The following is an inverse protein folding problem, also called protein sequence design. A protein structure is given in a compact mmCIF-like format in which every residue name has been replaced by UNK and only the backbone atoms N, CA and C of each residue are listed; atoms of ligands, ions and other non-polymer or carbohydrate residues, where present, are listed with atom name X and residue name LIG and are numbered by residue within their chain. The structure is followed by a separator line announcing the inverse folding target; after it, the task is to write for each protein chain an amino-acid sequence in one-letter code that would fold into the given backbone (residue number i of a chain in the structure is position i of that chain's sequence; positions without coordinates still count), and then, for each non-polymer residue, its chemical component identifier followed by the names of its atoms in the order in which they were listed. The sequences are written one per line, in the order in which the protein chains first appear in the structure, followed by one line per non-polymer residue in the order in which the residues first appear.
data_IF_322364575630
#
_entry.id   IF_322364575630
#
_cell.length_a   1.000
_cell.length_b   1.000
_cell.length_c   1.000
_cell.angle_alpha   90.00
_cell.angle_beta   90.00
_cell.angle_gamma   90.00
#
_symmetry.space_group_name_H-M   'P 1'
#
loop_
_entity.id
_entity.type
_entity.pdbx_description
1 polymer ?
#
# COMPACT_ATOMS: atom_id res chain seq x y z
N UNK A 1 -26.92 14.24 10.27
CA UNK A 1 -25.74 13.27 10.16
C UNK A 1 -24.88 12.49 11.53
N UNK A 2 -25.67 11.48 11.95
CA UNK A 2 -24.67 11.03 12.91
C UNK A 2 -23.13 10.51 12.88
N UNK A 3 -22.47 11.23 12.72
CA UNK A 3 -21.11 10.96 12.49
C UNK A 3 -20.32 9.41 12.58
N UNK A 4 -20.51 9.21 11.34
CA UNK A 4 -20.07 7.36 11.40
C UNK A 4 -18.78 7.28 12.18
N UNK A 5 -18.69 6.51 13.25
CA UNK A 5 -17.88 6.13 13.81
C UNK A 5 -16.66 5.34 13.18
N UNK A 6 -15.28 6.21 12.64
CA UNK A 6 -14.44 5.28 12.03
C UNK A 6 -13.42 4.45 13.17
N UNK A 7 -13.27 3.10 12.59
CA UNK A 7 -12.45 2.81 12.96
C UNK A 7 -10.86 2.55 11.94
N UNK A 8 -10.04 2.54 12.84
CA UNK A 8 -8.49 3.04 12.34
C UNK A 8 -7.99 1.75 12.39
N UNK A 9 -6.45 1.59 11.96
CA UNK A 9 -6.19 0.37 12.10
C UNK A 9 -4.72 0.62 11.03
N UNK A 10 -3.69 0.79 11.78
CA UNK A 10 -2.32 1.18 11.72
C UNK A 10 -1.34 -0.20 11.73
N UNK A 11 -0.85 -0.94 10.29
CA UNK A 11 0.30 -1.88 10.52
C UNK A 11 1.88 -1.01 10.33
N UNK A 12 2.78 -1.63 11.16
CA UNK A 12 3.80 -1.14 10.54
C UNK A 12 4.30 -2.39 9.50
N UNK A 13 5.16 -1.67 8.25
CA UNK A 13 5.70 -3.02 7.39
C UNK A 13 7.10 -2.37 7.40
N UNK A 14 7.24 -3.71 7.82
CA UNK A 14 8.26 -4.56 7.36
C UNK A 14 9.42 -4.95 6.24
N UNK A 15 10.45 -5.55 6.01
CA UNK A 15 10.97 -6.17 5.23
C UNK A 15 10.09 -7.58 4.71
N UNK A 16 9.54 -8.22 5.51
CA UNK A 16 8.72 -9.18 4.94
C UNK A 16 7.25 -9.04 4.82
N UNK A 17 6.92 -8.15 5.07
CA UNK A 17 5.04 -7.83 4.79
C UNK A 17 5.08 -7.91 3.06
N UNK A 18 3.91 -8.72 2.70
CA UNK A 18 4.00 -8.67 1.27
C UNK A 18 2.51 -8.41 1.13
N UNK A 19 2.29 -8.11 -0.57
CA UNK A 19 0.87 -7.74 -0.73
C UNK A 19 0.34 -8.75 -2.28
N UNK A 20 -0.52 -9.51 -2.17
CA UNK A 20 -1.19 -10.04 -3.34
C UNK A 20 -2.64 -9.61 -3.64
N UNK A 21 -2.41 -9.85 -4.85
CA UNK A 21 -3.84 -9.88 -6.09
C UNK A 21 -4.38 -11.24 -6.38
N UNK A 22 -5.25 -12.03 -6.18
CA UNK A 22 -6.00 -12.92 -6.26
C UNK A 22 -7.09 -12.68 -7.32
N UNK A 23 -6.98 -12.80 -8.54
CA UNK A 23 -8.04 -12.84 -9.62
C UNK A 23 -9.05 -13.90 -9.67
N UNK A 24 -10.48 -14.37 -9.57
CA UNK A 24 -10.98 -15.72 -9.73
C UNK A 24 -11.80 -15.28 -11.30
N UNK A 25 -11.90 -16.55 -11.59
CA UNK A 25 -13.21 -16.15 -12.84
C UNK A 25 -14.31 -16.41 -13.04
N UNK A 26 -15.19 -16.59 -11.84
CA UNK A 26 -16.16 -16.72 -11.36
C UNK A 26 -16.51 -16.79 -9.61
N UNK A 27 -15.55 -15.70 -9.54
CA UNK A 27 -15.86 -15.31 -7.72
C UNK A 27 -15.02 -13.67 -7.82
N UNK A 28 -15.70 -12.49 -6.40
CA UNK A 28 -14.99 -11.29 -6.24
C UNK A 28 -13.63 -11.59 -6.50
N UNK A 29 -12.67 -10.90 -6.60
CA UNK A 29 -11.00 -10.45 -6.75
C UNK A 29 -11.02 -10.12 -5.11
N UNK A 30 -10.11 -10.97 -4.65
CA UNK A 30 -9.57 -10.27 -3.00
C UNK A 30 -7.49 -10.09 -3.28
N UNK A 31 -7.62 -8.89 -2.55
CA UNK A 31 -6.57 -8.05 -2.34
C UNK A 31 -6.10 -7.92 -1.04
N UNK A 32 -4.82 -8.58 -1.00
CA UNK A 32 -4.33 -9.39 0.44
C UNK A 32 -3.16 -8.65 0.98
N UNK A 33 -2.87 -8.14 2.47
CA UNK A 33 -1.73 -6.85 2.85
C UNK A 33 -1.72 -8.23 4.23
N UNK A 34 -0.32 -8.71 4.25
CA UNK A 34 0.49 -9.85 4.94
C UNK A 34 1.56 -8.57 6.15
N UNK A 35 1.54 -8.60 6.89
CA UNK A 35 2.21 -7.56 7.52
C UNK A 35 2.93 -8.23 9.06
N UNK A 36 3.92 -9.45 9.25
CA UNK A 36 3.76 -9.70 10.93
C UNK A 36 3.24 -10.93 10.83
N UNK A 37 2.52 -10.44 11.81
CA UNK A 37 1.14 -11.53 12.41
C UNK A 37 -0.26 -10.89 12.08
N UNK A 38 -0.51 -10.24 10.86
CA UNK A 38 -1.76 -9.44 10.46
C UNK A 38 -1.98 -9.76 9.32
N UNK A 39 -3.28 -9.90 8.85
CA UNK A 39 -3.67 -10.28 7.43
C UNK A 39 -4.45 -9.29 7.28
N UNK A 40 -4.76 -8.21 6.21
CA UNK A 40 -5.73 -7.30 5.81
C UNK A 40 -6.26 -8.09 4.72
N UNK A 41 -7.71 -8.36 4.35
CA UNK A 41 -7.79 -8.59 3.39
C UNK A 41 -9.05 -7.54 2.69
N UNK A 42 -9.15 -7.53 1.69
CA UNK A 42 -9.99 -6.83 0.38
C UNK A 42 -11.22 -7.18 0.00
N UNK A 43 -12.32 -7.14 0.68
CA UNK A 43 -13.52 -8.16 -0.10
C UNK A 43 -14.57 -7.27 -0.82
N UNK A 44 -15.01 -7.10 -1.83
CA UNK A 44 -16.00 -6.77 -2.26
C UNK A 44 -17.13 -7.61 -2.09
N UNK A 45 -18.64 -7.01 -2.16
CA UNK A 45 -19.78 -7.94 -2.21
C UNK A 45 -19.91 -8.53 -3.80
N UNK A 46 -21.06 -9.81 -3.72
CA UNK A 46 -20.99 -10.70 -4.71
C UNK A 46 -21.56 -9.82 -5.98
N UNK A 47 -22.22 -8.66 -5.80
CA UNK A 47 -23.24 -7.92 -6.61
C UNK A 47 -22.02 -6.86 -7.09
N UNK A 48 -21.22 -6.25 -7.84
CA UNK A 48 -20.41 -5.39 -8.14
C UNK A 48 -21.26 -4.27 -8.61
N UNK A 49 -21.19 -2.93 -8.28
CA UNK A 49 -21.90 -1.64 -8.57
C UNK A 49 -20.84 -0.53 -9.32
N UNK A 50 -21.19 0.21 -9.86
CA UNK A 50 -20.36 1.40 -10.41
C UNK A 50 -19.07 1.91 -9.34
N UNK A 51 -19.98 2.08 -8.09
CA UNK A 51 -19.22 2.98 -6.94
C UNK A 51 -17.61 1.88 -6.60
N UNK A 52 -18.09 0.19 -6.42
CA UNK A 52 -16.92 -0.64 -6.21
C UNK A 52 -15.94 -0.44 -7.06
N UNK A 53 -16.25 -0.48 -8.52
CA UNK A 53 -15.55 -0.13 -9.65
C UNK A 53 -14.45 1.05 -9.64
N UNK A 54 -15.38 2.53 -8.88
CA UNK A 54 -14.37 3.65 -8.91
C UNK A 54 -13.42 3.41 -7.57
N UNK A 55 -14.23 3.20 -6.57
CA UNK A 55 -13.32 2.31 -5.17
C UNK A 55 -12.32 1.73 -5.84
N UNK A 56 -12.11 0.71 -6.93
CA UNK A 56 -10.80 -0.19 -7.05
C UNK A 56 -9.93 0.71 -7.66
N UNK A 57 -10.49 1.28 -9.11
CA UNK A 57 -9.78 2.19 -9.51
C UNK A 57 -8.68 3.05 -8.93
N UNK A 58 -9.39 3.79 -7.48
CA UNK A 58 -8.70 4.90 -6.71
C UNK A 58 -8.30 4.16 -5.69
N UNK A 59 -8.40 3.19 -5.35
CA UNK A 59 -7.07 2.26 -4.78
C UNK A 59 -5.78 2.00 -5.57
N UNK A 60 -6.04 1.68 -6.71
CA UNK A 60 -5.00 1.57 -7.66
C UNK A 60 -3.85 2.45 -7.70
N UNK A 61 -4.63 3.97 -8.16
CA UNK A 61 -3.87 5.33 -8.26
C UNK A 61 -3.10 5.33 -6.83
N UNK A 62 -3.88 4.98 -5.99
CA UNK A 62 -3.15 5.79 -4.73
C UNK A 62 -2.52 4.81 -4.04
N UNK A 63 -2.28 3.45 -4.51
CA UNK A 63 -0.91 2.52 -4.36
C UNK A 63 0.11 2.81 -5.01
N UNK A 64 -0.19 3.18 -6.55
CA UNK A 64 0.90 3.57 -7.48
C UNK A 64 1.89 4.99 -6.76
N UNK A 65 0.71 5.73 -6.50
CA UNK A 65 1.64 6.96 -6.07
C UNK A 65 2.49 6.93 -4.74
N UNK A 66 1.84 6.07 -3.82
CA UNK A 66 2.50 5.96 -2.50
C UNK A 66 4.14 5.24 -3.13
N UNK A 67 3.58 4.00 -3.84
CA UNK A 67 5.01 3.29 -4.52
C UNK A 67 6.01 4.10 -4.93
N UNK A 68 5.56 5.83 -5.95
CA UNK A 68 6.66 6.27 -6.53
C UNK A 68 7.42 7.31 -5.36
N UNK A 69 6.47 7.40 -4.70
CA UNK A 69 7.02 8.67 -3.23
C UNK A 69 7.83 7.80 -2.69
N UNK A 70 7.63 6.27 -2.17
CA UNK A 70 8.35 5.55 -1.48
C UNK A 70 10.33 5.29 -2.04
N UNK A 71 9.87 4.85 -3.24
CA UNK A 71 11.26 5.00 -4.31
C UNK A 71 11.68 6.30 -4.38
N UNK A 72 11.11 7.58 -4.18
CA UNK A 72 11.99 9.62 -4.17
C UNK A 72 12.47 8.87 -2.81
N UNK A 73 11.73 8.63 -2.00
CA UNK A 73 12.63 8.61 -0.13
C UNK A 73 13.69 7.77 -0.33
N UNK A 74 13.25 6.82 -0.86
CA UNK A 74 14.36 5.24 -0.68
C UNK A 74 16.05 6.39 -1.58
N UNK A 75 16.01 6.73 -3.09
CA UNK A 75 17.17 7.25 -3.65
C UNK A 75 17.14 8.54 -3.38
N UNK A 76 16.78 9.54 -2.95
CA UNK A 76 17.16 10.28 -1.24
C UNK A 76 17.71 10.00 -0.22
N UNK A 77 17.43 8.96 0.76
CA UNK A 77 18.64 8.97 1.55
C UNK A 77 19.71 7.76 1.12
N UNK A 78 20.00 7.39 -0.12
CA UNK A 78 21.48 7.01 -0.27
C UNK A 78 22.06 8.03 -1.20
N UNK A 79 21.45 9.30 -2.02
CA UNK A 79 22.02 11.29 -1.77
C UNK A 79 22.77 11.15 -0.68
N UNK A 80 22.25 11.14 0.24
CA UNK A 80 22.51 11.87 1.32
C UNK A 80 23.73 10.85 1.82
N UNK A 81 23.69 9.78 2.15
CA UNK A 81 24.36 8.90 2.46
C UNK A 81 26.19 8.91 1.35
N UNK A 82 25.89 9.48 0.33
CA UNK A 82 27.08 9.07 -0.77
C UNK A 82 27.71 10.76 -0.61
N UNK A 83 27.12 12.30 -0.20
CA UNK A 83 27.66 13.31 0.53
C UNK A 83 28.49 13.27 1.58
N UNK A 84 28.07 12.11 2.29
CA UNK A 84 29.24 12.33 3.79
C UNK A 84 30.12 11.54 3.79
N UNK A 85 30.69 10.84 2.37
CA UNK A 85 31.74 9.61 2.23
C UNK A 85 33.17 10.70 1.73
N UNK A 86 32.72 12.16 1.14
CA UNK A 86 33.95 12.80 0.35
C UNK A 86 34.52 14.04 1.33
N UNK A 87 34.71 13.58 2.03
CA UNK A 87 35.35 15.31 3.20
C UNK A 87 36.27 14.63 3.72
N UNK A 88 37.52 14.33 4.10
CA UNK A 88 38.66 13.80 4.52
C UNK A 88 39.54 13.28 3.78
N UNK A 89 40.23 14.47 3.10
CA UNK A 89 42.06 14.50 3.38
C UNK A 89 42.44 15.34 2.98
N UNK A 90 43.72 15.86 4.71
CA UNK A 90 44.07 16.79 4.34
C UNK A 90 45.04 17.20 3.80
#
# INVERSE_FOLDING_TARGET
MAGRRMSALTLPIDGYASSEFRAFASRTPLFSVAAGRVLVTLTLPERLHAGDVEFARNLAEQAAAYAVEVERLYRAGRSASGRLGKGRAA
#
